data_IF_601751238714
#
_entry.id   IF_601751238714
#
_cell.length_a   1.000
_cell.length_b   1.000
_cell.length_c   1.000
_cell.angle_alpha   90.00
_cell.angle_beta   90.00
_cell.angle_gamma   90.00
#
_symmetry.space_group_name_H-M   'P 1'
#
loop_
_entity.id
_entity.type
_entity.pdbx_description
1 polymer ?
#
# COMPACT_ATOMS: atom_id res chain seq x y z
N UNK A 1 -12.72 33.69 -36.33
CA UNK A 1 -12.64 32.97 -36.32
C UNK A 1 -12.34 32.22 -36.07
N UNK A 2 -12.66 32.16 -36.10
CA UNK A 2 -12.09 31.23 -35.76
C UNK A 2 -11.95 30.70 -35.69
N UNK A 3 -11.70 30.98 -35.38
CA UNK A 3 -10.93 30.19 -34.69
C UNK A 3 -10.74 29.27 -34.46
N UNK A 4 -11.13 30.14 -34.33
CA UNK A 4 -10.87 29.32 -33.40
C UNK A 4 -10.40 28.67 -32.22
N UNK A 5 -10.44 28.86 -32.62
CA UNK A 5 -10.86 27.98 -32.28
C UNK A 5 -10.23 27.46 -31.40
N UNK A 6 -10.33 27.35 -31.59
CA UNK A 6 -9.78 26.91 -31.38
C UNK A 6 -9.27 25.98 -30.37
N UNK A 7 -8.98 26.58 -29.88
CA UNK A 7 -8.47 25.94 -29.84
C UNK A 7 -8.53 25.77 -29.36
N UNK A 8 -8.71 25.45 -28.83
CA UNK A 8 -8.46 24.82 -28.51
C UNK A 8 -8.68 24.34 -27.61
N UNK A 9 -8.34 24.27 -28.28
CA UNK A 9 -8.34 23.54 -27.62
C UNK A 9 -7.66 23.26 -26.72
N UNK A 10 -7.60 22.95 -26.77
CA UNK A 10 -7.09 22.40 -26.68
C UNK A 10 -6.83 22.23 -25.49
N UNK A 11 -7.21 22.96 -25.80
CA UNK A 11 -6.61 22.34 -24.64
C UNK A 11 -6.72 21.59 -24.39
N UNK A 12 -6.56 21.63 -24.54
CA UNK A 12 -6.33 20.99 -23.94
C UNK A 12 -6.60 20.93 -24.00
N UNK A 13 -6.25 20.35 -23.45
CA UNK A 13 -5.54 20.08 -23.31
C UNK A 13 -5.53 19.81 -22.51
N UNK A 14 -5.45 20.00 -22.57
CA UNK A 14 -5.43 19.57 -21.90
C UNK A 14 -5.23 18.99 -21.22
N UNK A 15 -5.07 19.22 -21.07
CA UNK A 15 -5.02 18.71 -20.72
C UNK A 15 -4.90 17.89 -19.84
N UNK A 16 -4.63 18.10 -19.54
CA UNK A 16 -4.64 16.41 -19.50
C UNK A 16 -3.52 16.35 -18.49
N UNK A 17 -2.76 16.35 -18.78
CA UNK A 17 -1.68 16.02 -17.40
C UNK A 17 -2.47 15.69 -16.00
N UNK A 18 -3.76 16.10 -16.01
CA UNK A 18 -4.49 16.15 -14.63
C UNK A 18 -4.37 14.45 -13.92
N UNK A 19 -4.47 13.72 -14.90
CA UNK A 19 -4.54 12.06 -15.09
C UNK A 19 -3.18 11.53 -14.38
N UNK A 20 -2.14 12.47 -14.78
CA UNK A 20 -0.62 12.35 -14.00
C UNK A 20 -0.87 12.97 -12.55
N UNK A 21 -1.25 13.54 -12.51
CA UNK A 21 -1.26 14.11 -10.71
C UNK A 21 -2.09 12.74 -10.14
N UNK A 22 -3.11 12.11 -10.49
CA UNK A 22 -3.28 11.17 -9.45
C UNK A 22 -2.64 9.67 -9.21
N UNK A 23 -1.67 9.44 -9.84
CA UNK A 23 -0.43 8.68 -9.93
C UNK A 23 0.02 8.97 -8.67
N UNK A 24 -0.12 7.48 -7.26
CA UNK A 24 1.02 7.45 -6.57
C UNK A 24 2.02 6.72 -6.51
N UNK A 25 3.03 7.21 -5.97
CA UNK A 25 4.84 7.10 -6.07
C UNK A 25 4.71 5.63 -5.44
N UNK A 26 5.28 4.70 -5.77
CA UNK A 26 5.26 3.64 -5.02
C UNK A 26 6.14 3.49 -3.74
N UNK A 27 5.68 2.50 -2.70
CA UNK A 27 6.48 2.73 -1.15
C UNK A 27 4.89 2.78 -0.57
N UNK A 28 5.59 3.06 0.73
CA UNK A 28 4.54 3.23 2.02
C UNK A 28 4.13 4.47 1.78
N UNK A 29 2.82 4.64 2.17
CA UNK A 29 2.17 6.05 2.31
C UNK A 29 1.34 5.93 3.55
N UNK A 30 2.25 6.79 4.65
CA UNK A 30 1.37 6.80 6.35
C UNK A 30 -0.20 8.05 6.01
N UNK A 31 -0.11 8.73 5.60
CA UNK A 31 -1.69 9.27 5.80
C UNK A 31 -2.50 8.55 5.08
N UNK A 32 -2.31 7.48 3.90
CA UNK A 32 -3.31 6.87 3.80
C UNK A 32 -3.05 5.70 4.52
N UNK A 33 -2.51 5.13 4.88
CA UNK A 33 -2.05 3.78 5.34
C UNK A 33 -2.24 2.87 4.47
N UNK A 34 -1.29 2.93 2.99
CA UNK A 34 -0.90 2.37 2.02
C UNK A 34 -0.14 2.01 1.77
N UNK A 35 0.41 0.98 0.60
CA UNK A 35 1.31 0.54 0.22
C UNK A 35 1.34 0.52 -1.53
N UNK A 36 1.92 0.93 -1.99
CA UNK A 36 2.26 1.15 -3.52
C UNK A 36 3.18 -0.10 -3.87
N UNK A 37 2.38 -0.57 -4.86
CA UNK A 37 3.74 -1.95 -5.44
C UNK A 37 4.10 -0.76 -6.68
N UNK A 38 5.20 -1.25 -7.08
CA UNK A 38 6.22 -0.71 -8.25
C UNK A 38 5.45 -1.32 -9.94
N UNK A 39 4.29 -1.55 -9.83
CA UNK A 39 3.54 -2.26 -10.71
C UNK A 39 2.13 -1.47 -10.77
N UNK A 40 2.14 -0.63 -9.99
CA UNK A 40 0.97 0.47 -9.24
C UNK A 40 -0.47 0.18 -9.08
N UNK A 41 -0.04 -1.10 -7.89
CA UNK A 41 -1.57 -1.91 -7.36
C UNK A 41 -1.34 -1.02 -5.96
N UNK A 42 -2.21 -0.50 -5.38
CA UNK A 42 -2.35 -0.25 -3.63
C UNK A 42 -3.25 -0.94 -2.87
N UNK A 43 -2.63 -1.64 -1.97
CA UNK A 43 -2.92 -2.26 -0.80
C UNK A 43 -2.87 -1.56 0.37
N UNK A 44 -4.04 -1.67 1.12
CA UNK A 44 -4.60 -1.54 2.83
C UNK A 44 -3.00 -2.00 3.62
N UNK A 45 -2.68 -1.41 4.69
CA UNK A 45 -2.17 -1.97 5.44
C UNK A 45 -2.77 -2.35 6.73
N UNK A 46 -3.87 -3.17 6.34
CA UNK A 46 -4.63 -3.43 7.13
C UNK A 46 -5.97 -4.30 6.73
N UNK A 47 -6.27 -5.53 7.80
CA UNK A 47 -7.58 -6.37 6.63
C UNK A 47 -6.94 -7.81 7.02
N UNK A 48 -7.28 -8.44 6.18
CA UNK A 48 -7.06 -10.24 6.26
C UNK A 48 -6.07 -10.33 5.11
N UNK A 49 -4.91 -10.78 5.63
CA UNK A 49 -3.61 -11.28 5.03
C UNK A 49 -3.77 -12.63 4.95
N UNK A 50 -3.03 -13.22 3.94
CA UNK A 50 -2.65 -14.60 3.87
C UNK A 50 -1.17 -14.72 3.41
N UNK A 51 -0.56 -15.56 4.49
CA UNK A 51 1.54 -15.96 4.63
C UNK A 51 1.54 -16.96 3.50
N UNK A 52 2.11 -16.25 2.46
CA UNK A 52 2.29 -17.40 1.37
C UNK A 52 4.05 -17.44 1.00
N UNK A 53 4.53 -18.53 0.57
CA UNK A 53 5.71 -18.75 0.02
C UNK A 53 5.84 -18.45 -1.40
N UNK A 54 4.59 -18.46 -1.82
CA UNK A 54 5.66 -17.72 -3.48
C UNK A 54 3.86 -16.66 -4.00
N UNK A 55 4.67 -15.63 -5.08
CA UNK A 55 3.85 -14.88 -5.67
C UNK A 55 2.51 -13.72 -4.47
N UNK A 56 3.69 -13.47 -4.03
CA UNK A 56 3.46 -12.87 -2.69
C UNK A 56 2.80 -10.89 -3.31
N UNK A 57 2.10 -10.24 -2.92
CA UNK A 57 1.81 -9.05 -3.20
C UNK A 57 2.60 -8.05 -2.81
N UNK A 58 3.09 -7.92 -1.20
CA UNK A 58 4.24 -7.36 -0.90
C UNK A 58 5.16 -8.87 0.34
N UNK A 59 6.31 -8.13 0.30
CA UNK A 59 7.69 -8.78 0.73
C UNK A 59 7.88 -8.57 2.33
N UNK A 60 7.52 -8.97 3.18
CA UNK A 60 7.74 -7.97 4.41
C UNK A 60 8.55 -9.15 4.96
N UNK A 61 9.40 -7.94 5.99
CA UNK A 61 10.43 -8.24 6.65
C UNK A 61 9.71 -8.16 8.51
N UNK A 62 10.27 -9.23 9.23
CA UNK A 62 10.30 -8.80 10.65
C UNK A 62 11.37 -8.55 11.98
N UNK A 63 11.29 -7.44 12.11
CA UNK A 63 12.14 -6.69 13.08
C UNK A 63 11.92 -6.46 13.96
N UNK A 64 13.09 -6.41 14.85
CA UNK A 64 12.77 -5.84 16.17
C UNK A 64 12.97 -4.22 16.94
N UNK A 65 13.74 -3.50 15.52
CA UNK A 65 13.99 -1.98 15.42
C UNK A 65 14.05 -1.57 13.97
N UNK A 66 14.00 -0.45 14.26
CA UNK A 66 14.03 0.33 12.80
C UNK A 66 12.89 -0.06 11.54
N UNK A 67 11.59 -0.41 11.85
CA UNK A 67 10.66 -0.67 11.46
C UNK A 67 10.26 0.52 10.53
N UNK A 68 9.24 0.10 9.14
CA UNK A 68 8.55 0.95 8.72
C UNK A 68 7.20 1.27 9.38
N UNK A 69 6.74 0.09 10.23
CA UNK A 69 5.76 -0.22 10.39
C UNK A 69 5.41 -1.34 11.52
N UNK A 70 4.45 -0.68 12.72
CA UNK A 70 3.73 -1.90 13.60
C UNK A 70 2.77 -2.31 12.90
N UNK A 71 2.78 -3.57 13.34
CA UNK A 71 1.48 -4.00 13.07
C UNK A 71 0.87 -5.28 13.91
N UNK A 72 -0.32 -5.11 14.75
CA UNK A 72 -0.56 -6.12 15.55
C UNK A 72 -1.68 -7.16 14.77
N UNK A 73 -1.68 -8.04 15.59
CA UNK A 73 -2.22 -9.31 14.91
C UNK A 73 -3.57 -9.38 15.86
N UNK A 74 -4.94 -9.37 14.50
CA UNK A 74 -5.79 -9.52 15.81
C UNK A 74 -6.72 -10.62 15.38
N UNK A 75 -7.95 -11.02 16.46
CA UNK A 75 -8.99 -12.15 15.87
C UNK A 75 -10.12 -11.62 14.86
N UNK A 76 -10.56 -10.36 14.96
CA UNK A 76 -11.67 -9.66 14.20
C UNK A 76 -11.54 -8.12 14.37
N UNK A 77 -12.34 -7.90 13.27
CA UNK A 77 -12.21 -6.41 13.10
C UNK A 77 -10.57 -5.95 12.77
N UNK A 78 -10.13 -6.25 11.70
CA UNK A 78 -8.63 -5.55 11.09
C UNK A 78 -9.06 -4.63 10.52
N UNK A 79 -9.41 -3.51 11.11
CA UNK A 79 -10.41 -2.40 9.89
C UNK A 79 -9.54 -0.90 10.38
N UNK A 80 -8.02 -1.29 11.08
CA UNK A 80 -7.52 -0.14 11.45
C UNK A 80 -6.09 -0.17 11.42
N UNK A 81 -5.54 0.90 10.79
CA UNK A 81 -4.36 1.19 10.46
C UNK A 81 -2.93 0.34 11.24
N UNK A 82 -2.61 -1.20 10.39
CA UNK A 82 -1.67 -1.93 11.06
C UNK A 82 -2.32 -3.19 11.96
N UNK A 83 -3.57 -3.11 11.68
CA UNK A 83 -4.42 -4.57 12.50
C UNK A 83 -4.61 -5.22 11.40
N UNK A 84 -4.11 -6.51 11.58
CA UNK A 84 -4.00 -7.78 10.45
C UNK A 84 -4.42 -8.43 11.06
N UNK A 85 -5.51 -9.50 10.91
CA UNK A 85 -6.32 -10.33 10.89
C UNK A 85 -5.37 -11.65 9.73
N UNK A 86 -4.94 -13.22 10.11
CA UNK A 86 -4.53 -13.61 9.29
C UNK A 86 -5.59 -14.48 8.82
N UNK A 87 -5.38 -15.19 7.62
CA UNK A 87 -6.54 -16.16 6.89
C UNK A 87 -5.80 -17.02 5.97
N UNK A 88 -6.40 -18.25 5.95
CA UNK A 88 -6.20 -18.83 4.83
C UNK A 88 -6.98 -18.88 3.60
N UNK A 89 -8.16 -18.01 3.84
CA UNK A 89 -8.95 -18.04 2.40
C UNK A 89 -9.50 -16.50 1.94
N UNK A 90 -9.74 -15.78 0.82
CA UNK A 90 -9.72 -14.80 0.69
C UNK A 90 -9.35 -13.68 1.54
N UNK A 91 -8.14 -13.73 1.20
CA UNK A 91 -7.35 -12.50 1.97
C UNK A 91 -7.51 -11.16 1.29
N UNK A 92 -7.53 -9.70 1.84
CA UNK A 92 -7.12 -8.66 1.00
C UNK A 92 -5.74 -8.84 0.42
N UNK A 93 -4.77 -9.20 0.98
CA UNK A 93 -3.61 -9.20 0.43
C UNK A 93 -2.80 -10.42 1.11
N UNK A 94 -1.89 -11.06 -0.08
CA UNK A 94 -1.01 -11.76 0.34
C UNK A 94 0.73 -11.57 0.70
N UNK A 95 0.84 -12.01 1.71
CA UNK A 95 2.49 -11.49 2.21
C UNK A 95 3.46 -12.21 2.13
N UNK A 96 4.43 -12.68 1.68
CA UNK A 96 5.40 -13.48 2.08
C UNK A 96 6.51 -12.81 3.07
N UNK A 97 7.48 -13.64 3.77
CA UNK A 97 7.94 -13.47 5.34
C UNK A 97 9.48 -13.52 4.49
N UNK A 98 10.44 -12.76 4.33
CA UNK A 98 11.49 -12.37 3.68
C UNK A 98 12.42 -12.39 5.20
N UNK A 99 13.92 -12.39 4.13
CA UNK A 99 14.94 -11.74 5.26
C UNK A 99 15.65 -10.67 4.93
N UNK A 100 15.50 -10.60 3.37
CA UNK A 100 16.28 -9.81 3.13
C UNK A 100 15.12 -9.33 1.78
N UNK A 101 15.51 -7.73 1.52
CA UNK A 101 15.40 -7.09 0.24
C UNK A 101 13.75 -6.98 0.45
N UNK A 102 12.78 -6.79 1.32
CA UNK A 102 11.51 -6.47 1.89
C UNK A 102 11.21 -5.26 1.36
N UNK A 103 9.85 -5.51 1.17
CA UNK A 103 8.81 -4.30 0.70
C UNK A 103 8.63 -2.92 1.77
N UNK A 104 8.47 -3.63 2.83
CA UNK A 104 7.99 -3.53 4.36
C UNK A 104 8.72 -3.97 5.23
N UNK A 105 9.16 -3.17 6.04
CA UNK A 105 9.80 -3.98 8.16
C UNK A 105 8.95 -3.83 8.55
N UNK A 106 8.50 -4.70 9.23
CA UNK A 106 7.11 -4.48 10.39
C UNK A 106 7.64 -5.12 11.99
N UNK A 107 7.30 -4.32 12.40
CA UNK A 107 7.71 -4.97 13.99
C UNK A 107 6.09 -5.44 14.42
N UNK A 108 6.28 -6.73 14.90
CA UNK A 108 4.62 -7.37 15.73
C UNK A 108 4.88 -6.40 17.38
N UNK A 109 3.31 -5.49 17.55
CA UNK A 109 3.39 -5.30 18.70
C UNK A 109 2.14 -5.83 19.59
N UNK A 110 1.38 -5.40 20.98
CA UNK A 110 0.52 -5.69 21.60
C UNK A 110 -0.54 -4.22 21.02
N UNK A 111 0.43 -3.10 21.01
CA UNK A 111 -0.66 -1.91 20.84
C UNK A 111 -0.04 -0.81 19.97
N UNK A 112 -0.98 0.20 19.82
CA UNK A 112 -0.79 0.95 18.75
C UNK A 112 -0.06 0.99 17.27
N UNK A 113 -0.49 0.04 16.65
CA UNK A 113 -0.09 -0.38 15.46
C UNK A 113 -0.54 1.04 14.33
N UNK A 114 0.60 0.98 12.98
CA UNK A 114 0.18 2.01 12.44
C UNK A 114 1.85 2.19 11.57
N UNK A 115 1.65 3.30 10.52
CA UNK A 115 3.04 3.49 9.91
C UNK A 115 3.84 4.50 10.78
N UNK A 116 4.83 3.98 10.57
CA UNK A 116 6.18 4.30 11.71
C UNK A 116 7.14 5.69 10.98
N UNK A 117 7.06 5.71 9.30
CA UNK A 117 7.85 6.30 8.72
C UNK A 117 6.92 7.41 7.93
#
# INVERSE_FOLDING_TARGET
MKKVLILALFVLLSLPMLAQSNEKKPGLHKENCTFVTKDGKTFNLYGKVKIVENFPDIKVQIVDSFEDMDVKIVESFPDQCGKVKLVENFPDVKVQIVNSFPDIKVKIVESFPGVRK
#
